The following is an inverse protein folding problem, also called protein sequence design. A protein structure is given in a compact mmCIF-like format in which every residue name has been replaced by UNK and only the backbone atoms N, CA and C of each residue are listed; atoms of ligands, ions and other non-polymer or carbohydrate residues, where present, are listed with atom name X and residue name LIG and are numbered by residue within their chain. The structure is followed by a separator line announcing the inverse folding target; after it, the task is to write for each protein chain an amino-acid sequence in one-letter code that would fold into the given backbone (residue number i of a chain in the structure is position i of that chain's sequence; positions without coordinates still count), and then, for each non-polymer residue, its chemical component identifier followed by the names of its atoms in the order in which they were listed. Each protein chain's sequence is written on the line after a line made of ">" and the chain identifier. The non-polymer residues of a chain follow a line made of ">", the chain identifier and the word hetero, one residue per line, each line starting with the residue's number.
data_IF_605653708934
#
_entry.id   IF_605653708934
#
_cell.length_a   1.000
_cell.length_b   1.000
_cell.length_c   1.000
_cell.angle_alpha   90.00
_cell.angle_beta   90.00
_cell.angle_gamma   90.00
#
_symmetry.space_group_name_H-M   'P 1'
#
loop_
_entity.id
_entity.type
_entity.pdbx_description
1 polymer ?
#
# COMPACT_ATOMS: atom_id res chain seq x y z
N UNK A 1 6.65 29.00 -14.52
CA UNK A 1 6.61 27.57 -15.37
C UNK A 1 4.83 27.53 -16.33
N UNK A 2 5.27 27.27 -17.17
CA UNK A 2 4.47 27.12 -18.54
C UNK A 2 3.86 25.37 -18.37
N UNK A 3 2.49 24.72 -18.39
CA UNK A 3 2.00 23.91 -18.77
C UNK A 3 1.47 23.49 -19.60
N UNK A 4 1.22 22.39 -20.34
CA UNK A 4 0.62 22.11 -21.60
C UNK A 4 0.11 20.60 -21.42
N UNK A 5 -1.31 20.25 -21.59
CA UNK A 5 -1.95 18.67 -21.59
C UNK A 5 -1.55 18.43 -22.78
N UNK A 6 -0.82 17.19 -23.26
CA UNK A 6 -0.72 16.17 -24.35
C UNK A 6 -0.70 15.02 -24.18
N UNK A 7 -1.43 14.47 -25.35
CA UNK A 7 -1.56 12.95 -25.85
C UNK A 7 -0.06 12.69 -26.14
N UNK A 8 0.63 11.65 -25.45
CA UNK A 8 2.22 11.31 -25.54
C UNK A 8 2.46 9.89 -25.96
N UNK A 9 3.02 9.29 -26.95
CA UNK A 9 3.64 7.82 -26.91
C UNK A 9 4.42 7.82 -25.90
N UNK A 10 3.71 6.52 -25.33
CA UNK A 10 4.79 5.93 -23.96
C UNK A 10 6.06 5.49 -24.49
N UNK A 11 6.35 5.11 -25.48
CA UNK A 11 7.79 5.12 -25.77
C UNK A 11 9.15 6.90 -25.65
N UNK A 12 8.24 7.39 -25.90
CA UNK A 12 8.50 9.11 -25.42
C UNK A 12 9.17 9.14 -24.09
N UNK A 13 8.28 8.94 -23.20
CA UNK A 13 7.97 8.84 -21.50
C UNK A 13 9.34 7.76 -20.94
N UNK A 14 10.52 8.46 -20.62
CA UNK A 14 11.49 7.47 -19.83
C UNK A 14 10.41 8.27 -17.95
N UNK A 15 11.09 6.62 -17.83
CA UNK A 15 11.03 6.86 -15.53
C UNK A 15 12.13 8.10 -15.27
N UNK A 16 12.08 8.76 -14.46
CA UNK A 16 12.83 9.57 -13.49
C UNK A 16 13.99 8.63 -12.86
N UNK A 17 15.08 8.29 -13.74
CA UNK A 17 16.56 7.56 -13.35
C UNK A 17 17.19 8.24 -12.70
N UNK A 18 17.24 9.50 -12.69
CA UNK A 18 18.26 10.96 -11.88
C UNK A 18 18.99 11.80 -13.14
N UNK A 19 18.54 11.08 -14.96
CA UNK A 19 19.29 11.73 -16.08
C UNK A 19 19.00 13.39 -15.78
N UNK A 20 18.36 13.69 -14.88
CA UNK A 20 18.24 15.49 -15.00
C UNK A 20 18.92 15.90 -13.58
N UNK A 21 19.55 16.88 -13.85
CA UNK A 21 20.57 17.02 -12.83
C UNK A 21 20.40 17.77 -11.63
N UNK A 22 18.86 18.24 -11.63
CA UNK A 22 18.18 19.33 -11.04
C UNK A 22 16.97 17.93 -10.29
N UNK A 23 16.74 17.06 -10.82
CA UNK A 23 15.52 16.10 -9.79
C UNK A 23 16.18 14.93 -9.73
N UNK A 24 16.57 14.73 -8.60
CA UNK A 24 16.73 13.30 -7.91
C UNK A 24 15.65 12.17 -8.86
N UNK A 25 16.69 11.20 -9.27
CA UNK A 25 15.94 9.71 -9.10
C UNK A 25 14.28 9.62 -8.09
N UNK A 26 13.57 9.22 -8.98
CA UNK A 26 12.22 8.36 -8.28
C UNK A 26 13.01 7.81 -7.12
N UNK A 27 12.13 8.10 -5.73
CA UNK A 27 12.51 6.79 -4.67
C UNK A 27 11.37 5.95 -4.75
N UNK A 28 10.37 6.22 -5.11
CA UNK A 28 9.48 4.70 -5.02
C UNK A 28 9.94 3.80 -5.67
N UNK A 29 9.42 2.75 -5.24
CA UNK A 29 9.61 1.52 -5.97
C UNK A 29 8.25 1.01 -5.59
N UNK A 30 8.26 -0.38 -6.81
CA UNK A 30 7.34 -0.60 -6.99
C UNK A 30 7.07 -2.33 -7.57
N UNK A 31 6.37 -3.32 -7.31
CA UNK A 31 6.58 -4.67 -7.78
C UNK A 31 6.05 -5.22 -8.76
N UNK A 32 5.82 -6.38 -9.51
CA UNK A 32 5.62 -6.37 -11.13
C UNK A 32 4.16 -6.46 -10.42
N UNK A 33 3.49 -7.09 -9.22
CA UNK A 33 1.79 -7.01 -9.03
C UNK A 33 1.41 -5.73 -9.18
N UNK A 34 2.13 -4.83 -8.64
CA UNK A 34 1.38 -3.55 -8.77
C UNK A 34 1.52 -2.92 -10.45
N UNK A 35 2.72 -2.99 -10.88
CA UNK A 35 2.26 -2.69 -12.31
C UNK A 35 0.93 -3.86 -13.20
N UNK A 36 1.06 -4.60 -12.42
CA UNK A 36 -0.14 -5.59 -13.30
C UNK A 36 -1.69 -5.49 -12.28
N UNK A 37 -1.95 -4.98 -11.40
CA UNK A 37 -3.08 -4.12 -10.97
C UNK A 37 -3.07 -3.10 -11.30
N UNK A 38 -1.78 -2.21 -11.62
CA UNK A 38 -1.98 -0.99 -12.19
C UNK A 38 -2.63 -0.85 -13.79
N UNK A 39 -1.89 -1.94 -14.59
CA UNK A 39 -2.78 -2.35 -15.80
C UNK A 39 -4.01 -2.69 -16.00
N UNK A 40 -4.47 -3.41 -15.42
CA UNK A 40 -5.68 -3.95 -15.08
C UNK A 40 -6.62 -3.26 -14.73
N UNK A 41 -6.34 -1.69 -13.85
CA UNK A 41 -7.19 -0.69 -13.80
C UNK A 41 -7.34 -0.17 -14.97
N UNK A 42 -6.44 0.31 -15.63
CA UNK A 42 -6.36 1.04 -17.54
C UNK A 42 -6.95 0.57 -18.08
N UNK A 43 -6.97 -0.99 -18.15
CA UNK A 43 -7.80 -1.90 -18.95
C UNK A 43 -9.04 -1.61 -18.72
N UNK A 44 -9.44 -1.87 -17.23
CA UNK A 44 -10.95 -1.67 -16.46
C UNK A 44 -12.03 -0.65 -16.93
N UNK A 45 -11.15 0.76 -17.15
CA UNK A 45 -11.44 2.50 -16.99
C UNK A 45 -10.38 2.88 -17.57
N UNK A 46 -10.39 3.00 -18.70
CA UNK A 46 -9.29 4.00 -19.83
C UNK A 46 -9.57 5.51 -19.95
N UNK A 47 -10.91 5.94 -19.34
CA UNK A 47 -11.19 7.53 -19.42
C UNK A 47 -10.33 7.80 -17.82
N UNK A 48 -10.36 7.08 -17.20
CA UNK A 48 -9.84 7.37 -15.73
C UNK A 48 -8.55 7.95 -15.68
N UNK A 49 -7.70 7.03 -16.55
CA UNK A 49 -6.32 7.78 -17.29
C UNK A 49 -6.28 9.55 -17.32
N UNK A 50 -7.40 10.11 -18.60
CA UNK A 50 -7.67 11.26 -18.53
C UNK A 50 -7.85 12.10 -17.38
N UNK A 51 -8.10 11.80 -16.32
CA UNK A 51 -8.43 12.37 -14.93
C UNK A 51 -7.31 12.46 -14.16
N UNK A 52 -6.38 11.42 -14.67
CA UNK A 52 -5.07 11.45 -13.51
C UNK A 52 -3.47 11.19 -14.95
N UNK A 53 -3.90 12.61 -15.57
CA UNK A 53 -2.67 12.40 -16.56
C UNK A 53 -1.17 12.05 -15.77
N UNK A 54 -0.64 11.70 -16.69
CA UNK A 54 1.48 11.80 -16.34
C UNK A 54 2.16 13.10 -16.06
N UNK A 55 2.44 13.52 -15.37
CA UNK A 55 3.21 14.77 -15.12
C UNK A 55 5.18 14.54 -15.63
N UNK A 56 5.30 15.46 -16.53
CA UNK A 56 6.73 15.55 -17.56
C UNK A 56 6.94 16.58 -17.64
N UNK A 57 8.35 16.32 -17.54
CA UNK A 57 8.80 17.29 -18.30
C UNK A 57 9.79 16.96 -19.45
N UNK A 58 9.77 18.07 -20.50
CA UNK A 58 10.71 17.65 -21.88
C UNK A 58 12.69 17.17 -21.15
N UNK A 59 12.77 16.15 -22.22
CA UNK A 59 14.17 16.01 -22.04
C UNK A 59 14.84 15.69 -23.32
N UNK A 60 15.08 16.34 -24.06
CA UNK A 60 15.83 16.71 -25.80
C UNK A 60 14.33 16.34 -26.51
N UNK A 61 14.15 15.01 -27.00
CA UNK A 61 13.10 14.84 -27.70
C UNK A 61 12.24 14.22 -27.33
N UNK A 62 12.20 13.55 -25.95
CA UNK A 62 11.79 12.82 -25.15
C UNK A 62 11.25 13.72 -24.07
N UNK A 63 10.72 12.95 -22.88
CA UNK A 63 9.74 13.49 -21.68
C UNK A 63 10.35 12.28 -20.69
N UNK A 64 10.78 12.78 -19.15
CA UNK A 64 10.79 12.41 -17.94
C UNK A 64 9.40 12.43 -17.10
N UNK A 65 9.19 11.30 -16.78
CA UNK A 65 8.03 11.41 -15.83
C UNK A 65 8.24 11.62 -14.39
N UNK A 66 7.85 12.91 -13.93
CA UNK A 66 7.79 13.01 -12.48
C UNK A 66 7.20 12.68 -11.30
N UNK A 67 5.79 12.51 -12.21
CA UNK A 67 4.74 11.94 -11.29
C UNK A 67 3.78 11.21 -12.14
N UNK A 68 3.31 9.64 -11.24
CA UNK A 68 2.45 8.90 -12.25
C UNK A 68 3.21 7.99 -12.93
N UNK A 69 4.85 7.84 -12.34
CA UNK A 69 5.19 6.83 -12.76
C UNK A 69 5.03 4.81 -12.58
N UNK A 70 4.46 4.64 -11.49
CA UNK A 70 3.36 3.78 -12.06
C UNK A 70 2.76 3.33 -13.13
N UNK A 71 1.96 4.08 -13.61
CA UNK A 71 0.85 4.26 -14.06
C UNK A 71 1.77 4.41 -15.83
N UNK A 72 2.66 4.49 -15.83
CA UNK A 72 3.71 5.08 -16.90
C UNK A 72 3.98 3.26 -17.50
N UNK A 73 4.27 2.44 -16.08
CA UNK A 73 4.40 0.84 -16.86
C UNK A 73 3.52 0.21 -16.55
N UNK A 74 2.34 0.72 -15.91
CA UNK A 74 1.06 0.43 -16.35
C UNK A 74 0.61 0.10 -17.54
N UNK A 75 0.34 1.57 -17.87
CA UNK A 75 0.67 1.68 -19.65
C UNK A 75 1.50 1.02 -20.09
N UNK A 76 2.42 0.43 -20.32
CA UNK A 76 3.19 -0.25 -20.82
C UNK A 76 2.87 -1.63 -20.90
N UNK A 77 2.76 -2.11 -19.62
CA UNK A 77 1.79 -3.44 -19.55
C UNK A 77 0.25 -3.55 -20.42
N UNK A 78 -0.18 -2.70 -20.19
CA UNK A 78 -1.85 -2.33 -20.89
C UNK A 78 -1.98 -2.34 -22.16
N UNK A 79 -0.17 -2.49 -22.57
CA UNK A 79 -0.02 -2.22 -24.47
C UNK A 79 -0.61 -0.64 -24.75
N UNK A 80 -0.86 -0.11 -24.16
CA UNK A 80 -1.21 1.21 -24.33
C UNK A 80 -0.26 2.55 -25.28
N UNK A 81 -0.76 2.68 -26.80
CA UNK A 81 0.50 3.25 -27.49
C UNK A 81 0.65 4.25 -26.65
N UNK A 82 0.03 5.32 -25.91
CA UNK A 82 0.17 6.66 -25.74
C UNK A 82 -0.85 7.03 -24.39
N UNK A 83 -0.12 8.02 -23.55
CA UNK A 83 -1.13 8.01 -22.26
C UNK A 83 -1.21 10.02 -22.60
N UNK A 84 -2.31 10.64 -21.80
CA UNK A 84 -2.30 11.89 -21.77
C UNK A 84 -1.19 12.07 -20.85
N UNK A 85 -0.81 13.29 -20.75
CA UNK A 85 0.39 13.97 -20.09
C UNK A 85 0.03 15.38 -19.34
N UNK A 86 0.61 15.83 -18.58
CA UNK A 86 0.90 17.29 -18.37
C UNK A 86 2.04 17.40 -18.50
N UNK A 87 2.89 18.57 -19.37
CA UNK A 87 3.85 18.71 -19.61
C UNK A 87 4.22 20.15 -18.78
N UNK A 88 5.34 19.74 -18.30
CA UNK A 88 5.93 21.28 -17.34
C UNK A 88 7.14 21.81 -18.13
N UNK A 89 7.31 23.00 -18.23
CA UNK A 89 8.36 23.70 -19.26
C UNK A 89 9.06 24.56 -17.53
N UNK A 90 10.11 24.28 -16.91
CA UNK A 90 10.37 24.85 -16.06
C UNK A 90 11.33 25.38 -16.39
N UNK A 91 11.67 26.90 -16.30
CA UNK A 91 12.71 27.74 -16.53
C UNK A 91 13.43 28.57 -15.65
N UNK A 92 13.36 28.66 -14.28
CA UNK A 92 13.82 29.40 -13.40
C UNK A 92 14.47 28.69 -11.97
N UNK A 93 14.99 28.62 -11.26
CA UNK A 93 15.39 27.82 -10.12
C UNK A 93 14.03 27.03 -9.23
N UNK A 94 13.49 28.36 -9.20
CA UNK A 94 12.09 27.99 -8.25
C UNK A 94 11.55 27.14 -9.12
N UNK A 95 10.96 27.19 -10.28
CA UNK A 95 10.26 25.96 -11.44
C UNK A 95 10.69 24.89 -11.02
N UNK A 96 12.28 24.52 -11.17
CA UNK A 96 12.87 23.08 -10.60
C UNK A 96 12.30 22.74 -9.46
N UNK A 97 12.56 23.89 -8.17
CA UNK A 97 12.17 23.04 -6.71
C UNK A 97 10.94 23.15 -6.84
N UNK A 98 9.93 23.77 -7.25
CA UNK A 98 8.84 23.68 -7.23
C UNK A 98 8.47 22.03 -7.89
N UNK A 99 8.91 21.33 -9.25
CA UNK A 99 8.85 20.41 -9.69
C UNK A 99 8.96 19.09 -8.49
N UNK A 100 10.30 19.41 -8.11
CA UNK A 100 11.19 18.73 -6.98
C UNK A 100 10.08 18.19 -5.74
N UNK A 101 9.71 19.66 -5.01
CA UNK A 101 8.18 19.38 -4.32
C UNK A 101 7.09 18.63 -4.63
N UNK A 102 6.59 19.03 -5.95
CA UNK A 102 5.38 18.10 -6.22
C UNK A 102 5.44 16.44 -6.45
N UNK A 103 7.05 16.16 -6.81
CA UNK A 103 7.30 14.91 -7.52
C UNK A 103 7.24 14.11 -6.02
N UNK A 104 7.58 14.71 -4.77
CA UNK A 104 7.53 14.29 -3.41
C UNK A 104 6.44 13.95 -2.98
N UNK A 105 5.50 15.04 -3.08
CA UNK A 105 3.99 15.11 -3.02
C UNK A 105 3.04 14.24 -3.65
N UNK A 106 3.41 13.97 -5.22
CA UNK A 106 2.41 12.67 -5.54
C UNK A 106 3.15 11.66 -4.84
N UNK A 107 4.06 11.03 -4.70
CA UNK A 107 4.55 9.89 -4.18
C UNK A 107 4.22 10.14 -2.54
N UNK A 108 3.25 10.66 -1.89
CA UNK A 108 2.66 10.89 -0.34
C UNK A 108 1.57 10.59 -0.54
N UNK A 109 1.35 9.87 0.67
CA UNK A 109 -0.13 9.39 0.66
C UNK A 109 -0.35 10.23 2.03
N UNK A 110 -1.36 10.44 2.64
CA UNK A 110 -1.97 11.00 3.92
C UNK A 110 -3.20 10.80 4.03
N UNK A 111 -3.94 10.48 5.28
CA UNK A 111 -4.80 9.79 5.92
C UNK A 111 -4.87 8.68 5.97
N UNK A 112 -5.77 7.90 6.57
CA UNK A 112 -6.12 6.58 7.33
C UNK A 112 -7.07 6.17 6.32
N UNK A 113 -7.62 4.41 6.10
CA UNK A 113 -9.00 4.35 5.59
C UNK A 113 -9.82 4.04 7.16
N UNK A 114 -11.50 4.79 6.61
CA UNK A 114 -12.06 4.29 7.72
C UNK A 114 -12.59 3.32 7.33
N UNK A 115 -12.36 1.84 8.10
CA UNK A 115 -12.60 0.23 7.62
C UNK A 115 -14.08 -0.01 7.91
N UNK A 116 -15.03 0.91 8.96
CA UNK A 116 -16.32 0.54 8.92
C UNK A 116 -17.00 1.17 8.05
N UNK A 117 -16.62 2.44 6.92
CA UNK A 117 -17.00 2.53 6.17
C UNK A 117 -17.07 1.74 5.20
N UNK A 118 -15.72 1.49 5.00
CA UNK A 118 -15.47 0.53 3.60
C UNK A 118 -16.58 -0.43 3.47
N UNK A 119 -16.42 -1.33 4.73
CA UNK A 119 -17.17 -2.26 4.60
C UNK A 119 -18.40 -2.14 4.20
N UNK A 120 -19.25 -1.18 4.90
CA UNK A 120 -20.45 -0.48 5.26
C UNK A 120 -20.77 -0.11 3.68
N UNK A 121 -20.20 0.42 3.24
CA UNK A 121 -20.54 1.10 1.98
C UNK A 121 -19.98 0.85 0.97
N UNK A 122 -18.98 0.32 0.87
CA UNK A 122 -17.92 0.13 -0.83
C UNK A 122 -17.52 -1.07 -0.71
N UNK A 123 -18.51 -2.18 0.05
CA UNK A 123 -18.28 -3.83 -0.07
C UNK A 123 -18.51 -3.78 -1.46
N UNK A 124 -18.94 -3.69 -2.45
CA UNK A 124 -19.67 -4.11 -3.83
C UNK A 124 -18.79 -3.80 -4.63
N UNK A 125 -17.44 -2.98 -4.24
CA UNK A 125 -16.34 -2.23 -4.91
C UNK A 125 -15.29 -3.51 -5.03
N UNK A 126 -14.16 -4.03 -6.08
CA UNK A 126 -13.18 -4.86 -6.15
C UNK A 126 -11.62 -3.83 -5.18
N UNK A 127 -12.02 -3.72 -3.85
CA UNK A 127 -11.04 -2.72 -3.44
C UNK A 127 -9.91 -3.55 -3.27
N UNK A 128 -9.46 -4.34 -2.93
CA UNK A 128 -8.00 -5.28 -3.34
C UNK A 128 -7.58 -5.15 -4.72
N UNK A 129 -8.31 -5.32 -5.78
CA UNK A 129 -7.93 -5.48 -6.95
C UNK A 129 -7.38 -4.11 -7.40
N UNK A 130 -7.55 -2.91 -6.89
CA UNK A 130 -7.32 -1.51 -6.95
C UNK A 130 -6.22 -1.21 -6.00
N UNK A 131 -5.84 -2.20 -5.34
CA UNK A 131 -5.21 -1.99 -3.98
C UNK A 131 -5.17 -0.96 -2.99
N UNK A 132 -6.52 -0.69 -2.58
CA UNK A 132 -6.93 -0.64 -1.41
C UNK A 132 -6.55 -1.65 -0.63
N UNK A 133 -6.33 -1.63 0.60
CA UNK A 133 -5.61 -2.28 1.73
C UNK A 133 -7.17 -2.28 2.70
N UNK A 134 -8.33 -2.74 2.26
CA UNK A 134 -9.43 -2.74 2.97
C UNK A 134 -9.43 -4.03 3.81
N UNK A 135 -9.62 -3.67 5.12
CA UNK A 135 -9.05 -5.18 5.96
C UNK A 135 -7.78 -5.67 6.29
N UNK A 136 -6.68 -5.80 7.24
CA UNK A 136 -6.33 -6.59 7.50
C UNK A 136 -6.89 -8.12 7.71
N UNK A 137 -6.45 -8.67 6.69
CA UNK A 137 -7.15 -10.48 7.27
C UNK A 137 -6.40 -10.60 8.75
N UNK A 138 -7.93 -11.70 9.34
CA UNK A 138 -7.54 -11.38 10.68
C UNK A 138 -5.96 -12.02 11.19
N UNK A 139 -5.21 -12.99 10.43
CA UNK A 139 -4.49 -13.35 10.65
C UNK A 139 -3.33 -12.93 10.30
N UNK A 140 -2.65 -11.31 9.93
CA UNK A 140 -1.84 -10.73 9.85
C UNK A 140 -2.37 -9.40 10.50
N UNK A 141 -3.59 -9.41 11.14
CA UNK A 141 -3.87 -7.98 12.14
C UNK A 141 -2.89 -7.76 13.57
N UNK A 142 -2.19 -8.54 13.91
CA UNK A 142 -1.13 -8.73 14.48
C UNK A 142 -0.06 -8.18 14.46
N UNK A 143 0.74 -8.59 13.08
CA UNK A 143 2.06 -8.03 12.77
C UNK A 143 2.64 -6.77 12.21
N UNK A 144 1.44 -6.02 11.75
CA UNK A 144 2.56 -4.84 11.17
C UNK A 144 1.44 -2.77 11.64
N UNK A 145 1.74 -3.00 13.11
CA UNK A 145 2.05 -1.16 13.43
C UNK A 145 3.56 -1.05 13.21
N UNK A 146 3.75 -0.65 12.26
CA UNK A 146 4.91 0.00 11.88
C UNK A 146 5.62 -0.33 10.98
N UNK A 147 5.30 -0.94 9.64
CA UNK A 147 6.10 -1.64 8.23
C UNK A 147 5.80 -0.73 7.20
N UNK A 148 6.43 0.08 6.22
CA UNK A 148 5.75 0.30 5.36
C UNK A 148 6.26 -1.07 4.22
N UNK A 149 5.15 -1.39 3.89
CA UNK A 149 5.15 -2.40 2.49
C UNK A 149 5.68 -3.60 2.61
N UNK A 150 4.68 -4.45 3.00
CA UNK A 150 4.91 -6.26 2.66
C UNK A 150 3.22 -6.51 1.65
N UNK A 151 3.35 -6.47 0.39
CA UNK A 151 2.82 -7.04 -0.23
C UNK A 151 2.03 -8.83 0.03
N UNK A 152 1.01 -8.57 0.18
CA UNK A 152 0.85 -9.70 0.10
C UNK A 152 0.65 -10.58 -1.25
N UNK A 153 1.66 -11.31 -1.17
CA UNK A 153 1.69 -12.31 -2.80
C UNK A 153 1.39 -13.20 -2.29
N UNK A 154 0.47 -14.12 -2.94
CA UNK A 154 0.62 -15.69 -2.48
C UNK A 154 1.56 -15.74 -3.69
N UNK A 155 2.74 -16.23 -3.50
CA UNK A 155 3.56 -16.91 -4.12
C UNK A 155 3.76 -18.16 -2.95
N UNK A 156 3.84 -19.44 -3.38
CA UNK A 156 3.86 -20.52 -2.59
C UNK A 156 5.44 -20.55 -3.14
N UNK A 157 5.91 -20.55 -1.39
CA UNK A 157 7.24 -20.54 -0.87
C UNK A 157 6.46 -21.28 0.15
N UNK A 158 6.60 -22.40 0.19
CA UNK A 158 7.28 -23.73 1.14
C UNK A 158 7.25 -22.63 2.16
N UNK A 159 6.25 -23.11 3.24
CA UNK A 159 6.28 -22.52 4.62
C UNK A 159 7.43 -23.20 5.14
N UNK A 160 8.48 -22.84 5.23
CA UNK A 160 9.32 -23.37 6.33
C UNK A 160 8.52 -23.63 7.83
N UNK A 161 8.03 -24.46 8.00
CA UNK A 161 7.69 -25.23 9.57
C UNK A 161 7.61 -24.40 10.54
N UNK A 162 7.61 -23.65 11.00
CA UNK A 162 8.09 -22.59 12.31
C UNK A 162 8.77 -23.22 12.56
N UNK A 163 10.14 -23.13 13.39
CA UNK A 163 10.62 -23.75 13.84
C UNK A 163 9.41 -23.94 15.50
N UNK A 164 9.27 -25.04 15.80
CA UNK A 164 8.32 -25.74 17.25
C UNK A 164 9.34 -24.34 18.37
N UNK A 165 8.81 -23.94 18.40
CA UNK A 165 9.13 -22.84 20.01
C UNK A 165 9.79 -23.97 21.22
N UNK A 166 10.98 -24.00 21.24
CA UNK A 166 11.99 -24.92 22.49
C UNK A 166 11.50 -24.33 23.60
N UNK A 167 10.10 -23.65 24.30
CA UNK A 167 9.56 -23.73 24.85
C UNK A 167 9.15 -24.87 26.31
N UNK A 168 10.27 -25.05 26.59
CA UNK A 168 9.93 -26.64 27.59
C UNK A 168 9.02 -26.10 28.78
N UNK A 169 7.90 -26.34 29.03
CA UNK A 169 7.45 -25.86 30.04
C UNK A 169 7.83 -26.54 31.73
N UNK A 170 8.75 -27.79 31.61
CA UNK A 170 9.33 -28.37 32.63
C UNK A 170 10.67 -27.89 33.01
N UNK A 171 11.17 -26.66 32.64
CA UNK A 171 12.56 -25.47 33.31
C UNK A 171 11.70 -24.84 34.09
N UNK A 172 12.81 -26.05 35.48
CA UNK A 172 12.68 -25.22 36.65
C UNK A 172 12.24 -23.49 36.81
N UNK A 173 11.14 -22.82 37.27
CA UNK A 173 11.35 -21.24 37.42
C UNK A 173 10.15 -20.83 36.83
N UNK A 174 8.66 -21.11 36.47
CA UNK A 174 8.12 -20.88 35.87
C UNK A 174 6.99 -20.48 37.33
N UNK A 175 7.08 -19.61 37.97
CA UNK A 175 5.40 -19.57 38.53
C UNK A 175 4.78 -19.22 38.01
N UNK A 176 3.38 -20.60 37.85
CA UNK A 176 2.41 -20.35 37.50
C UNK A 176 1.36 -19.45 38.19
N UNK A 177 1.22 -18.51 37.94
CA UNK A 177 0.33 -17.72 38.83
C UNK A 177 -1.73 -17.44 38.09
N UNK A 178 -1.83 -18.35 37.26
CA UNK A 178 -2.73 -18.19 36.63
C UNK A 178 -3.60 -19.89 36.72
N UNK A 179 -4.76 -20.00 37.47
CA UNK A 179 -5.43 -21.79 37.11
C UNK A 179 -6.41 -21.27 36.87
N UNK A 180 -7.07 -22.36 36.39
CA UNK A 180 -8.32 -22.34 35.29
C UNK A 180 -9.14 -21.71 36.24
N UNK A 181 -10.01 -21.07 35.82
CA UNK A 181 -11.15 -20.00 36.33
C UNK A 181 -10.96 -19.25 36.92
N UNK A 182 -9.63 -18.89 36.79
CA UNK A 182 -9.22 -17.72 37.46
C UNK A 182 -9.52 -16.22 36.82
N UNK A 183 -10.40 -15.51 37.53
CA UNK A 183 -10.76 -13.96 36.86
C UNK A 183 -9.92 -12.74 37.37
N UNK A 184 -9.38 -11.81 36.47
CA UNK A 184 -8.89 -11.17 36.34
C UNK A 184 -8.88 -9.37 36.40
N UNK A 185 -8.93 -8.45 37.40
CA UNK A 185 -9.85 -7.22 36.40
C UNK A 185 -8.33 -6.43 36.62
N UNK A 186 -8.27 -5.91 35.27
CA UNK A 186 -7.34 -4.75 34.72
C UNK A 186 -8.14 -3.62 34.51
N UNK A 187 -8.77 -2.40 35.37
CA UNK A 187 -9.39 -1.15 35.63
C UNK A 187 -10.87 -2.04 35.09
N UNK A 188 -11.38 -1.42 33.46
CA UNK A 188 -12.82 -1.83 33.24
C UNK A 188 -12.86 -3.16 32.71
N UNK A 189 -11.50 -3.76 32.33
CA UNK A 189 -11.77 -5.21 31.90
C UNK A 189 -11.48 -6.27 32.88
N UNK A 190 -12.25 -7.55 31.79
CA UNK A 190 -11.88 -8.61 32.71
C UNK A 190 -10.68 -10.00 31.84
N UNK A 191 -10.00 -10.48 32.33
CA UNK A 191 -9.79 -11.90 31.62
C UNK A 191 -9.81 -12.88 32.25
N UNK A 192 -10.21 -13.92 32.11
CA UNK A 192 -10.43 -15.33 32.67
C UNK A 192 -9.56 -16.15 32.05
N UNK A 193 -8.66 -17.08 32.82
CA UNK A 193 -7.92 -18.24 32.70
C UNK A 193 -9.21 -19.46 32.31
N UNK A 194 -9.21 -19.91 31.34
CA UNK A 194 -10.17 -21.30 30.60
C UNK A 194 -10.30 -21.22 29.52
N UNK A 195 -11.02 -22.04 28.79
CA UNK A 195 -11.52 -22.20 27.67
C UNK A 195 -12.11 -21.79 27.24
N UNK A 196 -12.54 -20.72 26.00
CA UNK A 196 -13.76 -19.79 25.43
C UNK A 196 -14.29 -20.56 24.79
N UNK A 197 -14.56 -22.05 24.32
CA UNK A 197 -15.67 -22.74 23.91
C UNK A 197 -17.04 -23.51 25.51
N UNK A 198 -16.14 -23.00 26.16
CA UNK A 198 -16.91 -23.46 27.58
C UNK A 198 -17.87 -22.37 27.73
N UNK A 199 -19.33 -22.67 27.66
CA UNK A 199 -20.08 -21.46 27.86
C UNK A 199 -20.40 -21.20 29.59
N UNK A 200 -19.87 -21.44 30.55
CA UNK A 200 -19.73 -21.50 32.10
C UNK A 200 -18.80 -20.53 31.73
N UNK A 201 -17.49 -20.80 31.33
CA UNK A 201 -16.53 -20.01 31.38
C UNK A 201 -16.38 -18.76 30.54
N UNK A 202 -16.85 -18.58 29.97
CA UNK A 202 -17.87 -17.37 28.97
C UNK A 202 -18.98 -16.38 29.99
N UNK A 203 -20.12 -17.35 30.53
CA UNK A 203 -20.46 -16.86 31.64
C UNK A 203 -19.93 -15.79 32.82
N UNK A 204 -19.41 -16.51 33.38
CA UNK A 204 -18.39 -16.41 34.11
C UNK A 204 -17.64 -15.10 34.09
N UNK A 205 -16.80 -14.76 32.66
CA UNK A 205 -16.59 -13.84 31.91
C UNK A 205 -17.37 -12.57 32.27
N UNK A 206 -18.54 -12.53 31.79
CA UNK A 206 -19.49 -11.47 31.61
C UNK A 206 -20.12 -11.06 32.82
N UNK A 207 -19.83 -11.78 33.86
CA UNK A 207 -20.62 -10.64 35.16
C UNK A 207 -21.71 -11.22 35.33
N UNK A 208 -22.38 -12.84 34.61
CA UNK A 208 -23.73 -13.55 34.81
C UNK A 208 -23.53 -14.75 36.19
#
# INVERSE_FOLDING_TARGET
>A
MRKERKVIGIDRIQLNEGQLDWLPKNPRQWTQTDIDKTAASIIEDPDFLEDRPLLVVPFGKEFVAFGGNLRHEGCKAAKKPTAPSMVYYPETEEDYATIKRRAMKDNGSFGSWDFDELANNWDDLPLGDWGVKAWPAPENAIQNEGAPGIDGTEGSKETKKGEEDDFDEKEDGILVRCKPGDVWVLGDHRLICGDSTDLDVVKKLMGG
#
